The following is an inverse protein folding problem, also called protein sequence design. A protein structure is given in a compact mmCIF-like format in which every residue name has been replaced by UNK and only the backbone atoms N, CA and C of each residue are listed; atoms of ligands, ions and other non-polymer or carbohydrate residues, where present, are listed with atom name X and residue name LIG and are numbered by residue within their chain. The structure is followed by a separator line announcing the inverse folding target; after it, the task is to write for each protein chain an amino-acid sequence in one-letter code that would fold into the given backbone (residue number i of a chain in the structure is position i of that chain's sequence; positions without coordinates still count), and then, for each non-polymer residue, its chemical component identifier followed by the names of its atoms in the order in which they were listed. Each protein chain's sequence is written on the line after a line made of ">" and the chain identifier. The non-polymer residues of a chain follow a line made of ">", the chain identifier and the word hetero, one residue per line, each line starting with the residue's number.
data_IF_841116524289
#
_entry.id   IF_841116524289
#
_cell.length_a   1.000
_cell.length_b   1.000
_cell.length_c   1.000
_cell.angle_alpha   90.00
_cell.angle_beta   90.00
_cell.angle_gamma   90.00
#
_symmetry.space_group_name_H-M   'P 1'
#
loop_
_entity.id
_entity.type
_entity.pdbx_description
1 polymer ?
#
# COMPACT_ATOMS: atom_id res chain seq x y z
N UNK A 1 37.72 -24.56 34.42
CA UNK A 1 37.82 -23.39 33.91
C UNK A 1 36.97 -22.33 34.86
N UNK A 2 36.76 -21.82 35.98
CA UNK A 2 35.44 -21.86 36.75
C UNK A 2 35.00 -20.20 36.35
N UNK A 3 33.47 -19.89 36.02
CA UNK A 3 32.77 -18.86 35.62
C UNK A 3 32.33 -18.45 36.86
N UNK A 4 32.65 -17.30 37.23
CA UNK A 4 32.04 -16.55 38.22
C UNK A 4 30.88 -15.66 38.48
N UNK A 5 29.67 -16.36 38.79
CA UNK A 5 28.82 -15.56 38.98
C UNK A 5 28.70 -14.05 39.42
N UNK A 6 27.81 -13.36 39.05
CA UNK A 6 27.76 -11.75 39.12
C UNK A 6 26.59 -11.52 39.80
N UNK A 7 26.64 -10.97 41.08
CA UNK A 7 25.48 -10.76 41.44
C UNK A 7 24.51 -9.41 41.02
N UNK A 8 23.34 -10.08 41.18
CA UNK A 8 21.87 -8.76 40.71
C UNK A 8 21.69 -8.00 41.58
N UNK A 9 21.35 -6.97 40.99
CA UNK A 9 21.28 -5.31 41.60
C UNK A 9 19.66 -5.35 41.68
N UNK A 10 18.73 -5.06 42.22
CA UNK A 10 17.35 -4.92 42.78
C UNK A 10 17.40 -3.03 42.28
N UNK A 11 16.48 -2.97 41.40
CA UNK A 11 16.27 -1.42 41.41
C UNK A 11 14.86 -1.38 42.58
N UNK A 12 15.28 -0.12 43.29
CA UNK A 12 14.60 0.75 44.02
C UNK A 12 13.19 1.23 43.83
N UNK A 13 11.90 1.12 44.65
CA UNK A 13 10.88 1.53 43.90
C UNK A 13 11.53 2.72 44.10
N UNK A 14 10.77 3.89 43.05
CA UNK A 14 10.83 5.67 43.36
C UNK A 14 8.78 5.46 43.04
N UNK A 15 8.32 6.10 44.40
CA UNK A 15 7.30 6.79 44.47
C UNK A 15 6.92 7.90 44.03
N UNK A 16 5.97 7.95 43.20
CA UNK A 16 5.43 9.18 42.63
C UNK A 16 4.69 10.13 43.49
N UNK A 17 4.38 11.29 43.62
CA UNK A 17 3.81 12.37 44.51
C UNK A 17 2.45 11.86 44.32
N UNK A 18 1.52 12.77 45.24
CA UNK A 18 0.36 12.57 45.04
C UNK A 18 -0.33 13.74 43.94
N UNK A 19 -1.00 13.72 43.61
CA UNK A 19 -1.34 14.85 42.52
C UNK A 19 -3.17 15.20 43.20
N UNK A 20 -3.19 16.37 43.85
CA UNK A 20 -3.90 17.59 44.44
C UNK A 20 -5.04 17.95 43.43
N UNK A 21 -6.34 17.21 44.30
CA UNK A 21 -7.85 18.20 43.33
C UNK A 21 -7.93 19.14 43.31
N UNK A 22 -7.90 20.53 42.20
CA UNK A 22 -8.37 21.71 42.84
C UNK A 22 -9.70 21.50 41.36
N UNK A 23 -10.59 21.82 42.58
CA UNK A 23 -12.07 21.92 42.14
C UNK A 23 -11.85 23.44 41.80
N UNK A 24 -12.39 23.95 40.79
CA UNK A 24 -13.46 25.14 40.79
C UNK A 24 -14.22 24.94 39.41
N UNK A 25 -15.30 26.00 39.42
CA UNK A 25 -16.46 25.62 39.35
C UNK A 25 -17.46 26.15 38.69
N UNK A 26 -18.78 26.09 38.25
CA UNK A 26 -19.87 26.84 38.36
C UNK A 26 -19.81 27.98 37.11
N UNK A 27 -21.03 27.29 36.11
CA UNK A 27 -22.00 28.14 35.49
C UNK A 27 -22.01 29.32 35.13
N UNK A 28 -22.03 29.96 34.25
CA UNK A 28 -22.86 31.22 33.54
C UNK A 28 -23.86 31.25 32.57
N UNK A 29 -24.96 31.20 32.42
CA UNK A 29 -25.98 31.11 31.32
C UNK A 29 -25.61 32.42 30.64
N UNK A 30 -25.31 32.22 29.44
CA UNK A 30 -24.98 34.06 28.58
C UNK A 30 -26.14 33.43 27.83
N UNK A 31 -27.53 34.61 27.93
CA UNK A 31 -28.73 34.89 26.82
C UNK A 31 -27.53 35.55 25.90
N UNK A 32 -27.87 35.08 24.75
CA UNK A 32 -27.32 35.82 23.52
C UNK A 32 -28.99 36.33 22.65
N UNK A 33 -28.81 37.61 22.45
CA UNK A 33 -30.00 38.62 21.80
C UNK A 33 -30.47 38.07 19.97
N UNK A 34 -31.47 37.97 20.01
CA UNK A 34 -32.27 37.85 18.95
C UNK A 34 -31.17 38.94 17.46
N UNK A 35 -30.73 38.01 16.87
CA UNK A 35 -29.92 38.90 15.61
C UNK A 35 -30.85 38.60 14.85
N UNK A 36 -31.83 39.56 13.99
CA UNK A 36 -32.72 39.77 12.92
C UNK A 36 -32.26 39.59 12.00
N UNK A 37 -32.74 38.31 11.08
CA UNK A 37 -32.34 37.30 10.10
C UNK A 37 -32.59 38.37 8.72
N UNK A 38 -31.46 39.46 8.19
CA UNK A 38 -31.24 40.49 6.86
C UNK A 38 -30.57 39.35 6.48
N UNK A 39 -31.67 38.22 5.50
CA UNK A 39 -31.23 38.42 4.11
C UNK A 39 -30.70 38.79 3.19
N UNK A 40 -29.33 39.32 3.26
CA UNK A 40 -28.62 39.72 2.28
C UNK A 40 -28.47 38.95 1.07
N UNK A 41 -29.40 38.91 -0.11
CA UNK A 41 -28.83 38.26 -1.23
C UNK A 41 -28.01 37.77 -1.70
N UNK A 42 -26.84 36.61 -1.32
CA UNK A 42 -25.99 36.40 -1.87
C UNK A 42 -25.79 36.24 -3.33
N UNK A 43 -24.71 37.04 -3.23
CA UNK A 43 -24.69 37.97 -4.90
C UNK A 43 -23.77 36.14 -5.35
N UNK A 44 -24.71 35.75 -6.51
CA UNK A 44 -24.25 34.05 -6.66
C UNK A 44 -22.67 34.73 -7.22
N UNK A 45 -21.28 33.95 -6.66
CA UNK A 45 -20.70 34.44 -6.44
C UNK A 45 -19.89 33.32 -8.33
N UNK A 46 -19.85 34.13 -9.35
CA UNK A 46 -19.50 33.53 -10.17
C UNK A 46 -18.38 32.32 -10.29
N UNK A 47 -18.35 30.86 -10.52
CA UNK A 47 -16.92 30.13 -10.06
C UNK A 47 -15.67 31.07 -10.98
N UNK A 48 -14.89 31.41 -9.93
CA UNK A 48 -13.80 31.73 -10.40
C UNK A 48 -12.96 31.00 -11.59
N UNK A 49 -12.22 31.67 -12.48
CA UNK A 49 -11.33 31.07 -13.78
C UNK A 49 -10.48 29.93 -13.33
N UNK A 50 -10.23 30.25 -12.22
CA UNK A 50 -9.50 28.49 -11.20
C UNK A 50 -9.90 27.30 -10.82
N UNK A 51 -11.17 27.70 -10.55
CA UNK A 51 -12.19 26.16 -10.35
C UNK A 51 -12.77 25.71 -11.25
N UNK A 52 -12.70 26.04 -12.24
CA UNK A 52 -13.18 26.15 -13.90
C UNK A 52 -12.05 25.17 -14.52
N UNK A 53 -10.65 25.34 -14.51
CA UNK A 53 -9.23 24.66 -14.43
C UNK A 53 -8.92 23.83 -13.77
N UNK A 54 -9.23 23.66 -12.94
CA UNK A 54 -9.09 22.47 -11.74
C UNK A 54 -9.90 21.33 -12.20
N UNK A 55 -11.30 21.92 -12.39
CA UNK A 55 -12.15 20.46 -13.15
C UNK A 55 -12.16 19.95 -14.32
N UNK A 56 -11.31 21.03 -15.12
CA UNK A 56 -11.05 20.48 -16.39
C UNK A 56 -9.83 19.53 -16.27
N UNK A 57 -8.65 19.70 -15.79
CA UNK A 57 -7.58 19.07 -15.25
C UNK A 57 -7.74 17.72 -14.39
N UNK A 58 -8.95 17.56 -13.51
CA UNK A 58 -9.28 16.22 -12.80
C UNK A 58 -10.01 15.63 -13.91
N UNK A 59 -10.59 16.48 -14.89
CA UNK A 59 -11.45 15.22 -16.16
C UNK A 59 -10.77 14.74 -16.83
N UNK A 60 -9.35 15.71 -17.45
CA UNK A 60 -8.18 15.47 -18.01
C UNK A 60 -7.60 14.31 -17.45
N UNK A 61 -7.22 14.22 -16.76
CA UNK A 61 -6.16 13.21 -15.84
C UNK A 61 -6.72 11.89 -15.53
N UNK A 62 -8.14 12.10 -15.03
CA UNK A 62 -8.87 10.63 -15.01
C UNK A 62 -8.94 10.16 -16.79
N UNK A 63 -9.57 10.65 -17.15
CA UNK A 63 -9.79 10.07 -18.60
C UNK A 63 -8.20 9.50 -19.22
N UNK A 64 -7.30 10.33 -18.96
CA UNK A 64 -5.74 9.79 -19.91
C UNK A 64 -5.47 8.62 -18.68
N UNK A 65 -5.68 8.62 -17.05
CA UNK A 65 -5.55 7.39 -16.35
C UNK A 65 -6.18 5.89 -16.55
N UNK A 66 -7.66 6.31 -17.14
CA UNK A 66 -8.28 5.38 -18.01
C UNK A 66 -7.76 4.71 -18.92
N UNK A 67 -7.26 5.89 -19.93
CA UNK A 67 -7.04 5.01 -21.11
C UNK A 67 -5.31 4.23 -21.16
N UNK A 68 -4.52 4.85 -20.10
CA UNK A 68 -3.27 3.69 -19.43
C UNK A 68 -3.80 2.74 -19.20
N UNK A 69 -4.84 2.54 -18.21
CA UNK A 69 -5.18 0.94 -17.93
C UNK A 69 -5.48 0.64 -18.92
N UNK A 70 -6.24 0.88 -20.02
CA UNK A 70 -7.02 0.49 -20.99
C UNK A 70 -5.77 -0.18 -21.59
N UNK A 71 -4.88 0.46 -22.01
CA UNK A 71 -3.87 0.57 -22.81
C UNK A 71 -2.76 -0.72 -22.60
N UNK A 72 -2.91 -0.57 -21.23
CA UNK A 72 -1.94 -1.81 -20.16
C UNK A 72 -2.39 -3.09 -20.43
N UNK A 73 -3.92 -3.06 -20.04
CA UNK A 73 -4.91 -4.37 -20.24
C UNK A 73 -4.43 -4.92 -21.75
N UNK A 74 -4.76 -4.49 -22.36
CA UNK A 74 -4.80 -4.68 -23.92
C UNK A 74 -3.08 -5.06 -24.38
N UNK A 75 -2.12 -4.96 -23.58
CA UNK A 75 -0.93 -5.20 -24.38
C UNK A 75 -0.30 -6.04 -23.10
N UNK A 76 -1.11 -6.23 -21.94
CA UNK A 76 -0.78 -7.60 -21.41
C UNK A 76 -1.63 -8.46 -21.27
N UNK A 77 -2.61 -8.44 -22.26
CA UNK A 77 -2.91 -10.00 -22.93
C UNK A 77 -2.47 -10.56 -24.30
N UNK A 78 -2.37 -9.44 -24.84
CA UNK A 78 -0.96 -9.55 -25.84
C UNK A 78 0.13 -10.42 -25.47
N UNK A 79 1.07 -9.40 -24.28
CA UNK A 79 2.18 -9.87 -23.67
C UNK A 79 2.35 -10.92 -22.66
N UNK A 80 1.41 -11.34 -22.18
CA UNK A 80 1.24 -12.05 -20.67
C UNK A 80 1.23 -13.83 -21.56
N UNK A 81 0.97 -13.86 -22.64
CA UNK A 81 1.02 -15.36 -23.44
C UNK A 81 2.26 -15.44 -24.14
N UNK A 82 3.00 -14.00 -24.66
CA UNK A 82 4.24 -14.58 -25.23
C UNK A 82 5.25 -14.79 -24.46
N UNK A 83 5.10 -13.73 -23.26
CA UNK A 83 5.98 -14.13 -22.20
C UNK A 83 6.27 -15.70 -21.47
N UNK A 84 5.85 -16.50 -21.42
CA UNK A 84 5.78 -18.12 -21.67
C UNK A 84 7.20 -17.98 -22.54
N UNK A 85 7.23 -17.56 -23.75
CA UNK A 85 8.13 -18.08 -24.68
C UNK A 85 9.28 -17.23 -24.65
N UNK A 86 9.74 -16.15 -23.86
CA UNK A 86 10.88 -14.82 -23.88
C UNK A 86 10.67 -14.46 -22.15
N UNK A 87 11.59 -15.54 -21.28
CA UNK A 87 11.84 -15.24 -19.70
C UNK A 87 13.39 -14.87 -19.97
N UNK A 88 13.61 -13.29 -19.27
CA UNK A 88 15.05 -12.50 -19.30
C UNK A 88 15.30 -12.65 -17.97
N UNK A 89 14.36 -13.29 -17.05
CA UNK A 89 14.73 -13.00 -15.74
C UNK A 89 14.82 -14.46 -14.60
N UNK A 90 14.56 -14.17 -13.58
CA UNK A 90 14.73 -15.32 -12.26
C UNK A 90 13.49 -16.37 -12.66
N UNK A 91 14.06 -17.22 -14.00
CA UNK A 91 13.08 -18.19 -14.36
C UNK A 91 13.18 -19.57 -13.96
N UNK A 92 14.32 -19.70 -12.87
CA UNK A 92 14.17 -20.69 -12.13
C UNK A 92 13.13 -20.83 -10.41
N UNK A 93 12.37 -19.67 -10.72
CA UNK A 93 11.03 -19.21 -9.46
C UNK A 93 10.59 -18.83 -10.32
N UNK A 94 10.23 -18.72 -11.34
CA UNK A 94 8.60 -18.34 -11.74
C UNK A 94 8.41 -19.76 -12.50
N UNK A 95 7.00 -19.96 -12.10
CA UNK A 95 6.61 -21.36 -12.32
C UNK A 95 6.27 -22.04 -11.27
N UNK A 96 7.22 -22.11 -10.12
CA UNK A 96 7.01 -22.56 -8.76
C UNK A 96 6.28 -22.31 -7.59
N UNK A 97 5.60 -20.75 -7.71
CA UNK A 97 4.59 -20.58 -6.97
C UNK A 97 3.45 -20.80 -7.49
N UNK A 98 3.08 -21.35 -8.80
CA UNK A 98 1.88 -22.42 -9.04
C UNK A 98 1.51 -23.13 -8.51
N UNK A 99 2.81 -24.88 -8.88
CA UNK A 99 2.25 -25.69 -8.16
C UNK A 99 2.68 -26.04 -6.91
N UNK A 100 3.02 -25.23 -6.11
CA UNK A 100 3.57 -25.13 -4.76
C UNK A 100 1.68 -24.81 -3.90
N UNK A 101 1.65 -23.73 -4.75
CA UNK A 101 0.04 -23.32 -3.66
C UNK A 101 -0.83 -24.27 -4.34
N UNK A 102 -0.74 -25.18 -5.17
CA UNK A 102 -1.79 -26.09 -5.40
C UNK A 102 -2.15 -27.34 -4.94
N UNK A 103 -0.70 -27.16 -3.69
CA UNK A 103 -0.36 -28.22 -2.33
C UNK A 103 -0.76 -27.85 -1.20
N UNK A 104 -1.26 -26.53 -1.32
CA UNK A 104 -1.65 -26.05 -0.23
C UNK A 104 -3.23 -26.55 0.07
N UNK A 105 -4.00 -26.76 -1.44
CA UNK A 105 -4.97 -27.78 -1.41
C UNK A 105 -5.63 -28.91 -1.43
N UNK A 106 -4.33 -29.67 -1.22
CA UNK A 106 -4.35 -30.92 -1.09
C UNK A 106 -4.18 -31.80 -0.17
N UNK A 107 -4.32 -30.73 1.15
CA UNK A 107 -3.71 -31.41 2.24
C UNK A 107 -1.99 -31.08 2.68
N UNK A 108 -1.52 -31.47 1.98
CA UNK A 108 -0.11 -31.51 2.01
C UNK A 108 0.31 -30.13 3.13
N UNK A 109 1.67 -30.61 3.45
CA UNK A 109 2.45 -29.19 4.50
C UNK A 109 3.51 -28.85 3.66
N UNK A 110 3.88 -28.26 2.54
CA UNK A 110 4.29 -27.92 2.40
C UNK A 110 5.81 -26.94 2.43
N UNK A 111 5.83 -26.23 3.89
CA UNK A 111 6.59 -26.23 5.04
C UNK A 111 6.89 -26.81 5.84
N UNK A 112 6.54 -28.19 6.38
CA UNK A 112 7.33 -29.38 6.90
C UNK A 112 7.84 -30.14 6.03
N UNK A 113 7.50 -30.55 4.92
CA UNK A 113 8.07 -31.75 3.72
C UNK A 113 9.40 -30.81 3.37
N UNK A 114 9.57 -29.71 3.12
CA UNK A 114 10.54 -28.99 2.05
C UNK A 114 10.96 -27.41 2.72
N UNK A 115 12.14 -27.31 2.83
CA UNK A 115 12.85 -26.08 3.28
C UNK A 115 12.32 -24.82 1.86
N UNK A 116 11.48 -24.03 2.41
CA UNK A 116 10.96 -23.37 1.30
C UNK A 116 11.34 -21.87 1.54
N UNK A 117 11.96 -20.73 0.98
CA UNK A 117 12.42 -19.81 0.96
C UNK A 117 11.71 -18.67 0.89
N UNK A 118 10.74 -18.95 0.28
CA UNK A 118 9.39 -18.11 -0.22
C UNK A 118 8.69 -18.21 1.11
N UNK A 119 8.30 -17.11 1.39
CA UNK A 119 6.91 -16.73 2.29
C UNK A 119 5.33 -17.02 1.82
N UNK A 120 4.53 -17.70 2.54
CA UNK A 120 3.48 -18.19 1.98
C UNK A 120 2.39 -17.49 1.28
N UNK A 121 1.82 -15.80 1.32
CA UNK A 121 1.41 -14.95 1.49
C UNK A 121 1.07 -14.68 -0.61
N UNK A 122 2.27 -15.33 -1.10
CA UNK A 122 2.05 -15.37 -2.53
C UNK A 122 1.19 -16.83 -2.59
N UNK A 123 1.53 -18.31 -2.16
CA UNK A 123 0.84 -18.90 -2.26
C UNK A 123 -0.63 -19.20 -1.78
N UNK A 124 -0.89 -18.36 -1.56
CA UNK A 124 -2.09 -17.63 -1.02
C UNK A 124 -3.32 -17.41 -2.26
N UNK A 125 -2.36 -16.37 -2.38
CA UNK A 125 -3.22 -15.51 -3.54
C UNK A 125 -3.09 -16.41 -4.95
N UNK A 126 -1.90 -17.54 -5.15
CA UNK A 126 -2.02 -18.52 -6.40
C UNK A 126 -3.25 -19.14 -6.35
N UNK A 127 -3.19 -19.81 -5.00
CA UNK A 127 -4.53 -20.74 -4.67
C UNK A 127 -5.65 -20.05 -4.52
N UNK A 128 -5.76 -18.61 -4.46
CA UNK A 128 -7.01 -18.28 -4.41
C UNK A 128 -7.89 -18.28 -5.71
N UNK A 129 -6.79 -17.98 -6.74
CA UNK A 129 -6.83 -17.74 -8.33
C UNK A 129 -7.59 -19.23 -8.70
N UNK A 130 -6.52 -20.39 -8.16
CA UNK A 130 -6.52 -21.32 -9.06
C UNK A 130 -7.77 -22.08 -8.22
N UNK A 131 -8.17 -21.92 -7.47
CA UNK A 131 -9.71 -22.25 -7.08
C UNK A 131 -10.92 -21.69 -7.61
N UNK A 132 -10.68 -20.24 -7.87
CA UNK A 132 -12.17 -19.90 -9.08
C UNK A 132 -11.76 -20.12 -10.14
N UNK A 133 -10.35 -21.03 -10.77
CA UNK A 133 -10.29 -21.08 -12.51
C UNK A 133 -10.40 -22.67 -12.46
N UNK A 134 -10.13 -23.06 -11.31
CA UNK A 134 -9.95 -24.58 -11.41
C UNK A 134 -9.04 -25.30 -11.83
N UNK A 135 -8.01 -24.59 -12.22
CA UNK A 135 -7.03 -24.84 -12.41
C UNK A 135 -5.65 -24.39 -12.21
N UNK A 136 -4.47 -25.13 -11.76
CA UNK A 136 -3.24 -24.58 -11.93
C UNK A 136 -2.74 -24.31 -13.07
N UNK A 137 -2.33 -22.96 -13.65
CA UNK A 137 -1.59 -23.09 -15.14
C UNK A 137 -0.39 -21.00 -14.56
N UNK A 138 0.46 -21.69 -15.00
CA UNK A 138 1.37 -20.46 -15.30
C UNK A 138 0.66 -19.17 -15.29
N UNK A 139 -0.24 -19.11 -16.09
CA UNK A 139 -0.66 -17.94 -16.71
C UNK A 139 -1.20 -17.17 -16.08
N UNK A 140 -1.74 -17.61 -14.28
CA UNK A 140 -2.35 -17.07 -13.15
C UNK A 140 -0.98 -15.99 -12.67
N UNK A 141 0.12 -16.94 -12.84
CA UNK A 141 1.32 -16.06 -11.84
C UNK A 141 1.81 -14.94 -12.83
N UNK A 142 1.94 -15.08 -14.12
CA UNK A 142 2.15 -14.07 -15.15
C UNK A 142 1.16 -13.01 -14.85
N UNK A 143 0.11 -13.45 -15.03
CA UNK A 143 -1.00 -12.14 -14.55
C UNK A 143 -1.02 -11.80 -13.33
N UNK A 144 -0.83 -12.23 -12.01
CA UNK A 144 -0.15 -11.64 -11.08
C UNK A 144 0.94 -10.77 -10.84
N UNK A 145 1.37 -11.26 -12.02
CA UNK A 145 3.22 -10.38 -12.14
C UNK A 145 1.96 -8.83 -12.74
N UNK A 146 1.86 -9.25 -13.83
CA UNK A 146 1.47 -7.73 -15.04
C UNK A 146 0.47 -7.25 -13.99
N UNK A 147 -0.99 -7.32 -13.08
CA UNK A 147 -1.16 -7.04 -12.70
C UNK A 147 -0.67 -5.81 -11.63
N UNK A 148 0.60 -6.34 -11.21
CA UNK A 148 0.91 -5.83 -9.84
C UNK A 148 1.90 -4.63 -10.29
N UNK A 149 2.41 -4.49 -11.74
CA UNK A 149 3.15 -3.58 -12.30
C UNK A 149 2.00 -2.43 -13.04
N UNK A 150 1.07 -2.78 -13.34
CA UNK A 150 -0.10 -2.01 -13.14
C UNK A 150 -0.45 -1.17 -11.78
N UNK A 151 -0.84 -1.72 -10.99
CA UNK A 151 -1.02 -1.37 -9.57
C UNK A 151 0.12 -0.57 -9.00
N UNK A 152 1.60 -0.70 -9.30
CA UNK A 152 2.76 -0.17 -8.75
C UNK A 152 2.89 1.08 -9.98
N UNK A 153 2.39 1.26 -10.86
CA UNK A 153 2.50 2.44 -11.70
C UNK A 153 0.86 3.25 -11.33
N UNK A 154 0.22 2.95 -10.68
CA UNK A 154 -1.29 3.92 -10.13
C UNK A 154 -0.81 4.07 -9.14
N UNK A 155 -0.03 3.64 -8.11
CA UNK A 155 0.66 3.59 -6.65
C UNK A 155 1.93 4.99 -6.70
N UNK A 156 2.30 4.99 -7.56
CA UNK A 156 3.67 5.95 -8.14
C UNK A 156 3.07 7.64 -8.45
N UNK A 157 1.77 7.41 -9.28
CA UNK A 157 0.55 8.14 -9.66
C UNK A 157 -0.02 8.61 -7.97
N UNK A 158 -0.37 7.98 -7.37
CA UNK A 158 -1.24 8.33 -5.85
C UNK A 158 -0.11 8.83 -4.81
N UNK A 159 1.26 8.65 -5.04
CA UNK A 159 2.37 8.93 -4.11
C UNK A 159 2.61 10.72 -4.28
N UNK A 160 2.66 11.21 -5.72
CA UNK A 160 2.94 12.29 -6.43
C UNK A 160 1.90 13.04 -6.25
N UNK A 161 0.99 12.74 -6.59
CA UNK A 161 -0.48 13.22 -6.45
C UNK A 161 -0.42 14.66 -5.69
N UNK A 162 -0.10 14.06 -4.09
CA UNK A 162 -0.29 15.65 -3.01
C UNK A 162 0.86 16.21 -2.67
N UNK A 163 2.36 15.78 -4.06
CA UNK A 163 3.14 16.85 -4.01
C UNK A 163 3.37 16.99 -5.16
N UNK A 164 2.24 17.43 -6.51
CA UNK A 164 2.49 17.71 -7.80
C UNK A 164 0.95 18.23 -8.12
N UNK A 165 0.56 18.70 -8.89
CA UNK A 165 -0.64 18.65 -10.13
C UNK A 165 -0.64 17.20 -10.59
N UNK A 166 -2.36 16.76 -11.14
CA UNK A 166 -2.50 16.07 -11.67
C UNK A 166 -2.30 15.59 -12.36
N UNK A 167 -1.16 16.26 -13.79
CA UNK A 167 -0.82 16.30 -15.22
C UNK A 167 0.61 15.36 -14.85
N UNK A 168 1.38 15.95 -13.77
CA UNK A 168 2.67 16.08 -13.65
C UNK A 168 2.77 14.57 -12.79
N UNK A 169 1.70 14.09 -12.14
CA UNK A 169 1.46 13.11 -11.00
C UNK A 169 1.46 11.99 -12.53
N UNK A 170 0.37 12.08 -13.17
CA UNK A 170 0.06 11.22 -14.18
C UNK A 170 1.53 10.69 -15.09
N UNK A 171 2.38 12.05 -15.20
CA UNK A 171 3.94 11.42 -15.99
C UNK A 171 4.82 10.47 -14.55
N UNK A 172 4.60 10.74 -13.42
CA UNK A 172 5.78 9.82 -12.69
C UNK A 172 5.27 8.83 -12.74
N UNK A 173 3.43 8.21 -12.65
CA UNK A 173 2.93 7.05 -12.52
C UNK A 173 3.12 6.15 -14.11
N UNK A 174 3.19 6.88 -15.13
CA UNK A 174 3.77 6.58 -16.26
C UNK A 174 5.30 6.06 -16.11
N UNK A 175 6.36 7.02 -15.98
CA UNK A 175 7.32 6.52 -15.29
C UNK A 175 7.54 5.26 -14.55
N UNK A 176 6.89 5.61 -13.94
CA UNK A 176 7.32 4.14 -12.55
C UNK A 176 6.80 3.16 -13.23
N UNK A 177 5.60 3.33 -14.33
CA UNK A 177 5.07 2.43 -14.84
C UNK A 177 6.54 1.15 -15.92
N UNK A 178 6.91 2.20 -16.90
CA UNK A 178 8.14 2.10 -17.63
C UNK A 178 9.45 1.07 -16.62
N UNK A 179 9.92 1.56 -15.68
CA UNK A 179 10.57 1.48 -15.02
C UNK A 179 10.16 -0.05 -14.37
N UNK A 180 9.10 -0.30 -14.00
CA UNK A 180 8.97 -1.38 -12.97
C UNK A 180 8.40 -2.84 -14.70
N UNK A 181 8.01 -2.65 -15.63
CA UNK A 181 8.39 -3.09 -16.76
C UNK A 181 9.46 -3.46 -17.23
N UNK A 182 10.69 -2.63 -16.80
CA UNK A 182 11.97 -3.26 -16.98
C UNK A 182 12.94 -4.18 -16.07
N UNK A 183 12.06 -4.47 -15.34
CA UNK A 183 12.65 -5.30 -14.03
C UNK A 183 12.40 -6.54 -14.20
N UNK A 184 13.77 -7.15 -14.37
CA UNK A 184 13.72 -8.33 -15.02
C UNK A 184 13.27 -9.86 -14.09
N UNK A 185 12.64 -9.31 -12.91
CA UNK A 185 11.91 -10.06 -11.60
C UNK A 185 10.75 -10.57 -12.30
N UNK A 186 10.34 -11.67 -12.25
CA UNK A 186 9.27 -12.15 -13.16
C UNK A 186 8.27 -12.88 -11.98
N UNK A 187 8.79 -13.45 -10.96
CA UNK A 187 8.38 -14.12 -9.74
C UNK A 187 6.63 -13.43 -9.10
N UNK A 188 5.79 -13.78 -9.22
CA UNK A 188 4.45 -13.41 -8.27
C UNK A 188 4.66 -12.95 -6.46
N UNK A 189 5.66 -13.35 -6.27
CA UNK A 189 5.81 -12.94 -4.92
C UNK A 189 6.62 -11.76 -4.69
N UNK A 190 7.76 -11.49 -5.42
CA UNK A 190 8.59 -10.34 -5.97
C UNK A 190 7.37 -9.37 -6.13
N UNK A 191 6.98 -9.33 -6.91
CA UNK A 191 5.77 -7.76 -7.29
C UNK A 191 4.86 -8.32 -6.41
N UNK A 192 3.73 -9.46 -5.50
CA UNK A 192 2.70 -8.95 -4.54
C UNK A 192 3.59 -8.17 -3.40
N UNK A 193 4.75 -8.51 -3.02
CA UNK A 193 6.01 -7.93 -1.97
C UNK A 193 6.09 -6.56 -2.11
N UNK A 194 6.24 -6.03 -3.27
CA UNK A 194 6.78 -4.57 -3.69
C UNK A 194 5.46 -3.72 -3.82
N UNK A 195 4.48 -4.65 -4.20
CA UNK A 195 2.40 -3.57 -4.21
C UNK A 195 2.40 -3.73 -2.87
N UNK A 196 2.88 -4.24 -1.85
CA UNK A 196 2.28 -4.07 -0.20
C UNK A 196 3.21 -2.88 0.17
N UNK A 197 4.61 -3.09 -0.23
CA UNK A 197 5.43 -2.14 0.23
C UNK A 197 5.01 -0.67 -0.49
N UNK A 198 4.80 -0.97 -1.82
CA UNK A 198 4.74 0.71 -1.94
C UNK A 198 3.15 1.40 -1.21
N UNK A 199 2.36 0.41 -1.34
CA UNK A 199 0.86 0.92 -0.66
C UNK A 199 0.86 1.27 0.38
N UNK A 200 2.13 0.37 1.30
CA UNK A 200 2.63 1.48 2.83
C UNK A 200 3.05 2.36 2.65
N UNK A 201 4.04 2.58 1.39
CA UNK A 201 4.48 4.17 1.39
C UNK A 201 3.61 5.28 0.81
N UNK A 202 2.26 4.78 0.54
CA UNK A 202 1.41 5.52 -0.56
C UNK A 202 0.77 6.04 0.66
N UNK A 203 0.22 5.33 1.93
CA UNK A 203 -0.88 5.29 3.17
C UNK A 203 -0.10 6.00 3.55
N UNK A 204 0.97 6.28 4.25
CA UNK A 204 2.09 6.93 5.25
C UNK A 204 1.84 8.31 4.70
N UNK A 205 2.62 8.65 3.12
CA UNK A 205 2.22 9.61 3.03
C UNK A 205 1.17 10.03 2.54
N UNK A 206 0.50 10.09 2.53
CA UNK A 206 -0.89 10.12 2.59
C UNK A 206 -1.75 10.79 4.09
N UNK A 207 -1.18 9.77 4.68
CA UNK A 207 -1.56 10.44 5.99
C UNK A 207 -0.24 11.32 6.67
N UNK A 208 0.56 11.33 6.76
CA UNK A 208 1.46 12.58 6.62
C UNK A 208 0.64 14.34 6.38
N UNK A 209 -0.07 14.12 4.92
CA UNK A 209 -0.45 15.35 4.35
C UNK A 209 -2.15 15.43 4.81
N UNK A 210 -2.17 14.54 5.81
CA UNK A 210 -3.99 14.53 5.87
C UNK A 210 -4.14 15.17 7.64
N UNK A 211 -3.48 15.45 8.21
CA UNK A 211 -3.35 16.56 9.71
C UNK A 211 -4.48 17.19 10.09
N UNK A 212 -5.18 17.48 9.26
CA UNK A 212 -6.55 18.21 9.65
C UNK A 212 -7.74 17.17 9.93
N UNK A 213 -7.67 16.20 9.57
CA UNK A 213 -8.73 14.91 9.48
C UNK A 213 -8.20 13.57 10.78
N UNK A 214 -7.95 13.64 11.71
CA UNK A 214 -7.29 13.02 12.78
C UNK A 214 -7.96 11.21 12.30
N UNK A 215 -9.05 11.23 12.03
CA UNK A 215 -9.79 9.88 12.19
C UNK A 215 -9.06 9.08 10.69
N UNK A 216 -8.98 10.09 9.63
CA UNK A 216 -8.55 9.79 8.67
C UNK A 216 -7.27 9.23 8.55
N UNK A 217 -6.31 10.29 8.92
CA UNK A 217 -5.01 9.94 9.52
C UNK A 217 -4.68 8.76 10.14
N UNK A 218 -5.19 8.53 11.03
CA UNK A 218 -5.54 7.43 11.53
C UNK A 218 -5.34 6.32 11.24
N UNK A 219 -6.62 5.88 10.20
CA UNK A 219 -6.70 4.82 9.18
C UNK A 219 -5.78 4.75 8.07
N UNK A 220 -5.12 5.95 8.18
CA UNK A 220 -4.06 5.74 6.39
C UNK A 220 -2.93 5.32 7.76
N UNK A 221 -2.62 5.62 8.57
CA UNK A 221 -1.44 4.59 9.61
C UNK A 221 -1.46 3.64 9.90
N UNK A 222 -2.64 3.25 10.17
CA UNK A 222 -2.99 1.42 10.81
C UNK A 222 -3.11 0.99 9.20
N UNK A 223 -3.53 1.59 7.77
CA UNK A 223 -3.68 0.63 6.64
C UNK A 223 -1.85 0.82 6.12
N UNK A 224 -1.28 1.43 6.73
CA UNK A 224 0.09 2.09 6.10
C UNK A 224 1.06 0.49 7.45
N UNK A 225 0.79 0.61 8.00
CA UNK A 225 1.49 -0.42 9.22
C UNK A 225 0.80 -1.87 8.29
N UNK A 226 -0.52 -2.18 8.29
CA UNK A 226 -1.05 -3.47 7.95
C UNK A 226 -0.47 -3.59 6.54
N UNK A 227 -0.16 -2.65 5.73
CA UNK A 227 0.45 -3.31 4.52
C UNK A 227 2.25 -3.69 4.71
N UNK A 228 2.99 -2.72 5.07
CA UNK A 228 4.37 -3.19 5.68
C UNK A 228 4.02 -4.28 6.46
N UNK A 229 3.46 -4.91 7.21
CA UNK A 229 2.95 -5.85 7.99
C UNK A 229 3.15 -7.21 6.89
N UNK A 230 2.38 -7.14 6.10
CA UNK A 230 1.56 -7.82 5.06
C UNK A 230 2.74 -8.44 3.83
N UNK A 231 3.86 -7.23 3.92
CA UNK A 231 5.08 -7.63 3.12
C UNK A 231 5.72 -8.19 3.64
N UNK A 232 5.90 -8.80 4.75
CA UNK A 232 6.39 -9.98 5.11
C UNK A 232 6.31 -11.49 4.65
N UNK A 233 4.99 -11.36 4.64
CA UNK A 233 4.27 -12.64 4.14
C UNK A 233 4.37 -13.01 2.80
N UNK A 234 4.82 -12.07 1.86
CA UNK A 234 5.26 -12.47 0.91
C UNK A 234 6.86 -12.55 0.76
N UNK A 235 7.36 -11.32 1.22
CA UNK A 235 8.98 -11.19 1.13
C UNK A 235 9.61 -10.91 2.39
N UNK A 236 10.33 -11.93 3.40
CA UNK A 236 10.66 -11.08 4.55
C UNK A 236 12.13 -10.13 4.23
N UNK A 237 12.91 -10.09 3.25
CA UNK A 237 13.82 -9.34 3.06
C UNK A 237 12.98 -7.76 2.40
N UNK A 238 12.13 -7.48 1.75
CA UNK A 238 12.02 -6.53 0.94
C UNK A 238 10.61 -5.79 2.58
N UNK A 239 9.87 -6.80 3.39
CA UNK A 239 8.94 -5.99 4.57
C UNK A 239 10.04 -5.74 5.49
N UNK A 240 11.15 -6.40 5.73
CA UNK A 240 12.25 -5.80 7.06
C UNK A 240 12.68 -4.74 6.65
N UNK A 241 12.86 -4.40 5.10
CA UNK A 241 13.23 -2.89 4.85
C UNK A 241 11.88 -2.10 5.10
N UNK A 242 11.01 -2.17 4.50
CA UNK A 242 9.73 -1.45 4.62
C UNK A 242 9.68 -1.38 6.12
N UNK A 243 9.93 -1.72 7.38
CA UNK A 243 9.48 -1.83 8.27
C UNK A 243 10.46 -0.75 9.09
N UNK A 244 11.59 -1.43 8.97
CA UNK A 244 12.70 -0.48 9.00
C UNK A 244 12.39 1.23 8.70
N UNK A 245 12.70 1.03 7.64
CA UNK A 245 12.32 2.35 6.84
C UNK A 245 11.41 3.17 7.12
N UNK A 246 10.18 2.55 8.13
CA UNK A 246 9.10 3.35 8.69
C UNK A 246 9.58 3.94 10.39
N UNK A 247 10.26 3.37 10.81
CA UNK A 247 11.33 3.45 12.29
C UNK A 247 12.38 4.32 11.79
N UNK A 248 12.82 4.81 10.68
CA UNK A 248 14.32 5.71 10.65
C UNK A 248 13.55 7.18 10.26
N UNK A 249 12.21 7.01 9.25
CA UNK A 249 12.11 8.25 9.04
C UNK A 249 10.78 9.42 9.87
#
# INVERSE_FOLDING_TARGET
>A
MDERESPSAEPTAVEPPAEEPAANPATAPRDAPHTTDSKVPHASARPTTTEHNEQREKRLARALLSLLVLLFIGFASLYVRRLSNFMLGDMEFTGWVGPIAERFGTAEKPYVDFVLPIPPGSFLVLRAIQLVSGKAVLLQELWVAALSHLLMGLLGYAMARPLVGRLNALLVGIATLVIVLQIHKECAYDHTAQLMAWSSLVLGLHGLTSAERPKRQLGLWLGSGLCAGLTLLFKQSTGVGVVAGWFTA
#
